data_IF_997466142630
#
_entry.id   IF_997466142630
#
_cell.length_a   1.000
_cell.length_b   1.000
_cell.length_c   1.000
_cell.angle_alpha   90.00
_cell.angle_beta   90.00
_cell.angle_gamma   90.00
#
_symmetry.space_group_name_H-M   'P 1'
#
loop_
_entity.id
_entity.type
_entity.pdbx_description
1 polymer ?
#
# COMPACT_ATOMS: atom_id res chain seq x y z
N UNK A 1 3.77 -20.95 -4.23
CA UNK A 1 3.75 -20.10 -2.94
C UNK A 1 2.50 -19.38 -3.53
N UNK A 2 1.22 -19.11 -2.52
CA UNK A 2 0.56 -18.39 -3.12
C UNK A 2 0.63 -16.80 -2.92
N UNK A 3 0.30 -15.97 -4.15
CA UNK A 3 0.20 -14.83 -3.51
C UNK A 3 -0.97 -14.14 -3.15
N UNK A 4 -0.94 -13.64 -1.89
CA UNK A 4 -2.23 -12.40 -1.60
C UNK A 4 -2.34 -11.28 -2.37
N UNK A 5 -3.46 -10.44 -2.21
CA UNK A 5 -3.49 -9.50 -2.78
C UNK A 5 -3.71 -8.63 -1.20
N UNK A 6 -3.33 -7.48 -0.86
CA UNK A 6 -3.23 -6.40 0.03
C UNK A 6 -3.93 -5.03 0.01
N UNK A 7 -4.86 -5.20 0.72
CA UNK A 7 -5.17 -3.66 0.39
C UNK A 7 -4.51 -2.44 1.33
N UNK A 8 -3.66 -1.43 1.35
CA UNK A 8 -3.37 -0.54 2.48
C UNK A 8 -4.54 0.76 2.49
N UNK A 9 -4.47 0.93 3.02
CA UNK A 9 -5.24 2.70 3.94
C UNK A 9 -4.59 3.66 4.86
N UNK A 10 -4.62 4.42 4.40
CA UNK A 10 -3.54 5.23 4.95
C UNK A 10 -3.88 6.59 4.30
N UNK A 11 -3.05 7.46 5.15
CA UNK A 11 -2.75 9.47 4.53
C UNK A 11 -1.19 9.66 4.18
N UNK A 12 -0.93 10.26 3.08
CA UNK A 12 -0.29 10.65 2.56
C UNK A 12 0.17 12.37 2.87
N UNK A 13 0.65 12.75 2.81
CA UNK A 13 1.52 14.36 2.60
C UNK A 13 1.51 14.80 1.56
N UNK A 14 0.35 15.25 0.75
CA UNK A 14 1.09 15.92 -0.45
C UNK A 14 0.93 17.74 -0.21
N UNK A 15 2.06 18.53 -0.62
CA UNK A 15 2.32 19.88 -0.90
C UNK A 15 1.20 20.42 0.66
N UNK A 16 1.72 20.30 1.67
CA UNK A 16 1.10 20.17 2.82
C UNK A 16 -0.16 19.58 3.86
N UNK A 17 -1.00 18.84 2.25
CA UNK A 17 -1.98 17.91 2.46
C UNK A 17 -2.02 16.88 2.94
N UNK A 18 -2.85 16.42 4.35
CA UNK A 18 -3.05 15.19 4.48
C UNK A 18 -4.21 14.49 3.21
N UNK A 19 -3.68 13.63 2.72
CA UNK A 19 -4.85 12.67 1.46
C UNK A 19 -4.73 11.69 1.96
N UNK A 20 -6.00 10.66 1.92
CA UNK A 20 -6.23 9.77 2.20
C UNK A 20 -5.41 9.19 1.15
N UNK A 21 -4.78 7.73 1.00
CA UNK A 21 -5.01 6.68 0.01
C UNK A 21 -5.06 5.61 -0.34
N UNK A 22 -5.09 4.66 -1.03
CA UNK A 22 -5.71 3.40 -0.92
C UNK A 22 -5.05 2.44 -2.27
N UNK A 23 -3.95 1.77 -1.34
CA UNK A 23 -3.54 1.23 -2.52
C UNK A 23 -3.36 -0.65 -2.43
N UNK A 24 -3.42 -1.11 -3.88
CA UNK A 24 -3.45 -2.45 -3.82
C UNK A 24 -2.15 -3.22 -3.88
N UNK A 25 -1.57 -4.07 -3.11
CA UNK A 25 -0.57 -4.46 -3.65
C UNK A 25 -0.74 -5.93 -3.29
N UNK A 26 0.24 -6.75 -4.21
CA UNK A 26 0.64 -7.90 -4.50
C UNK A 26 1.46 -8.57 -3.63
N UNK A 27 1.60 -9.30 -2.42
CA UNK A 27 2.75 -9.73 -1.75
C UNK A 27 2.57 -11.28 -1.29
N UNK A 28 3.43 -11.96 -0.32
CA UNK A 28 3.24 -13.07 0.00
C UNK A 28 2.73 -12.88 1.60
N UNK A 29 3.54 -11.87 1.63
CA UNK A 29 3.62 -11.41 3.49
C UNK A 29 3.05 -10.35 3.97
N UNK A 30 2.26 -9.89 4.86
CA UNK A 30 2.07 -8.04 4.64
C UNK A 30 2.90 -6.99 5.14
N UNK A 31 4.27 -7.53 5.56
CA UNK A 31 5.66 -6.62 5.74
C UNK A 31 5.97 -6.76 4.36
N UNK A 32 5.97 -7.81 3.79
CA UNK A 32 6.32 -6.94 1.78
C UNK A 32 5.94 -6.21 1.09
N UNK A 33 3.99 -6.26 1.58
CA UNK A 33 3.12 -5.42 0.85
C UNK A 33 3.47 -3.84 1.27
N UNK A 34 4.29 -3.79 2.82
CA UNK A 34 4.26 -2.34 3.31
C UNK A 34 5.66 -1.68 2.80
N UNK A 35 6.71 -2.70 2.61
CA UNK A 35 7.63 -2.31 1.47
C UNK A 35 7.55 -1.87 0.29
N UNK A 36 6.57 -2.53 -0.81
CA UNK A 36 5.95 -2.01 -1.47
C UNK A 36 5.20 -1.07 -1.63
N UNK A 37 4.60 -0.68 -0.51
CA UNK A 37 3.99 0.52 -0.44
C UNK A 37 4.58 1.63 -0.04
N UNK A 38 5.73 1.46 0.47
CA UNK A 38 6.76 2.51 0.79
C UNK A 38 7.75 2.89 -0.61
N UNK A 39 7.88 2.04 -1.25
CA UNK A 39 8.63 1.89 -2.11
C UNK A 39 8.13 2.82 -3.61
N UNK A 40 7.01 2.01 -3.56
CA UNK A 40 5.96 2.79 -4.78
C UNK A 40 5.97 4.09 -4.35
N UNK A 41 5.15 4.83 -3.52
CA UNK A 41 5.04 6.14 -3.06
C UNK A 41 6.14 6.93 -3.03
N UNK A 42 7.58 6.43 -2.18
CA UNK A 42 8.59 6.94 -2.34
C UNK A 42 9.31 7.03 -3.80
N UNK A 43 9.16 6.26 -4.61
CA UNK A 43 10.02 6.82 -5.93
C UNK A 43 9.02 7.61 -6.78
N UNK A 44 7.36 7.78 -6.89
CA UNK A 44 6.57 7.89 -8.21
C UNK A 44 6.47 9.08 -6.95
N UNK A 45 6.05 9.64 -6.19
CA UNK A 45 5.34 10.81 -5.53
C UNK A 45 6.99 11.68 -4.68
N UNK A 46 7.71 11.08 -4.78
CA UNK A 46 8.65 11.79 -3.71
C UNK A 46 8.02 12.04 -2.34
N UNK A 47 7.32 11.16 -2.10
CA UNK A 47 7.17 11.21 -0.71
C UNK A 47 8.33 10.34 0.62
N UNK A 48 8.78 11.41 1.77
CA UNK A 48 9.37 10.50 2.84
C UNK A 48 8.23 9.83 3.71
N UNK A 49 8.96 8.80 4.46
CA UNK A 49 8.27 7.95 4.90
C UNK A 49 7.39 8.43 5.68
N UNK A 50 8.14 9.76 6.90
CA UNK A 50 7.37 10.21 7.74
C UNK A 50 5.90 11.55 6.94
N UNK A 51 5.81 11.36 5.71
CA UNK A 51 4.52 11.52 5.16
C UNK A 51 4.09 10.93 4.71
N UNK A 52 4.71 9.29 5.30
CA UNK A 52 3.62 8.14 4.70
C UNK A 52 2.76 7.97 6.48
N UNK A 53 1.41 7.56 6.53
CA UNK A 53 0.77 7.03 7.65
C UNK A 53 0.01 6.10 6.81
N UNK A 54 -0.07 4.59 6.93
CA UNK A 54 -0.54 3.38 7.28
C UNK A 54 -1.42 3.70 8.36
N UNK A 55 -2.95 3.43 8.19
CA UNK A 55 -3.63 3.28 8.80
C UNK A 55 -4.54 1.93 9.29
N UNK A 56 -4.75 1.03 7.81
CA UNK A 56 -5.42 0.12 7.71
C UNK A 56 -4.66 -0.72 6.74
N UNK A 57 -4.41 -1.85 7.06
CA UNK A 57 -3.97 -3.04 6.18
C UNK A 57 -5.22 -4.35 5.95
N UNK A 58 -5.45 -4.59 4.90
CA UNK A 58 -6.96 -5.61 5.19
C UNK A 58 -6.37 -6.24 3.58
N UNK A 59 -6.24 -7.80 4.00
CA UNK A 59 -5.87 -9.08 3.16
C UNK A 59 -7.27 -8.79 2.51
N UNK A 60 -7.13 -8.80 1.29
CA UNK A 60 -7.81 -9.24 -0.08
C UNK A 60 -7.58 -10.48 -0.35
N UNK A 61 -8.42 -11.48 0.28
CA UNK A 61 -8.27 -12.93 -0.19
C UNK A 61 -8.84 -13.11 -1.66
N UNK A 62 -8.32 -13.12 -2.68
CA UNK A 62 -8.33 -13.36 -4.22
C UNK A 62 -8.86 -14.56 -4.16
N UNK A 63 -9.96 -14.86 -4.38
CA UNK A 63 -11.09 -15.45 -4.77
C UNK A 63 -10.86 -15.38 -6.09
N UNK A 64 -10.19 -16.16 -7.20
CA UNK A 64 -9.71 -16.06 -8.20
C UNK A 64 -10.75 -15.17 -9.22
N UNK A 65 -10.34 -14.05 -10.11
CA UNK A 65 -10.49 -13.90 -11.14
C UNK A 65 -9.93 -13.87 -12.30
N UNK A 66 -10.07 -15.41 -12.74
CA UNK A 66 -9.55 -16.40 -13.58
C UNK A 66 -10.82 -15.73 -14.82
N UNK A 67 -9.57 -14.45 -15.79
CA UNK A 67 -10.55 -14.77 -16.67
C UNK A 67 -10.38 -15.57 -18.03
#
# INVERSE_FOLDING_TARGET
MAVKTFELRGRMRIKNRWTKFTMTVKALKPEHAFEKVYSLLGSRHKLKRFDIKIEEVKELVEVGKEQ
#
